data_IF_458738771600
#
_entry.id   IF_458738771600
#
_cell.length_a   1.000
_cell.length_b   1.000
_cell.length_c   1.000
_cell.angle_alpha   90.00
_cell.angle_beta   90.00
_cell.angle_gamma   90.00
#
_symmetry.space_group_name_H-M   'P 1'
#
loop_
_entity.id
_entity.type
_entity.pdbx_description
1 polymer ?
#
# COMPACT_ATOMS: atom_id res chain seq x y z
N UNK A 1 -15.20 8.31 -17.04
CA UNK A 1 -14.99 9.34 -16.05
C UNK A 1 -13.56 9.60 -15.18
N UNK A 2 -12.65 9.55 -16.87
CA UNK A 2 -11.72 10.29 -16.41
C UNK A 2 -11.45 11.53 -16.34
N UNK A 3 -12.39 12.25 -16.49
CA UNK A 3 -12.88 13.53 -16.30
C UNK A 3 -13.17 14.52 -14.77
N UNK A 4 -13.39 13.44 -13.86
CA UNK A 4 -13.93 13.68 -12.76
C UNK A 4 -13.09 13.57 -11.53
N UNK A 5 -13.48 14.87 -10.78
CA UNK A 5 -12.08 14.79 -9.45
C UNK A 5 -11.91 13.83 -8.36
N UNK A 6 -10.91 13.86 -7.59
CA UNK A 6 -10.63 12.43 -6.50
C UNK A 6 -11.77 12.70 -6.19
N UNK A 7 -12.71 13.70 -5.02
CA UNK A 7 -13.65 14.00 -4.39
C UNK A 7 -14.86 12.66 -5.14
N UNK A 8 -15.18 12.73 -6.25
CA UNK A 8 -16.46 12.54 -7.07
C UNK A 8 -15.77 11.05 -7.16
N UNK A 9 -14.83 10.63 -7.66
CA UNK A 9 -14.00 9.09 -8.00
C UNK A 9 -14.52 8.33 -6.52
N UNK A 10 -14.28 9.00 -5.45
CA UNK A 10 -13.96 7.92 -3.88
C UNK A 10 -16.26 7.82 -3.89
N UNK A 11 -16.84 8.91 -3.80
CA UNK A 11 -18.40 8.38 -4.51
C UNK A 11 -18.88 7.84 -5.61
N UNK A 12 -18.40 7.95 -6.22
CA UNK A 12 -18.95 7.48 -7.86
C UNK A 12 -18.85 6.42 -8.11
N UNK A 13 -17.36 6.42 -8.79
CA UNK A 13 -16.23 5.41 -9.29
C UNK A 13 -16.87 3.85 -8.48
N UNK A 14 -16.66 3.05 -9.66
CA UNK A 14 -16.34 1.31 -9.10
C UNK A 14 -17.86 0.48 -9.52
N UNK A 15 -19.28 1.44 -9.08
CA UNK A 15 -20.22 0.78 -9.21
C UNK A 15 -21.58 1.85 -9.64
N UNK A 16 -22.42 1.66 -10.92
CA UNK A 16 -23.08 2.53 -11.37
C UNK A 16 -24.60 1.71 -11.32
N UNK A 17 -25.59 1.63 -10.26
CA UNK A 17 -26.97 0.68 -10.77
C UNK A 17 -27.61 1.06 -11.45
N UNK A 18 -28.58 0.07 -12.06
CA UNK A 18 -29.42 0.35 -13.71
C UNK A 18 -30.37 0.88 -12.92
N UNK A 19 -31.88 1.38 -13.10
CA UNK A 19 -32.74 1.82 -12.93
C UNK A 19 -33.70 0.54 -12.39
N UNK A 20 -33.93 1.07 -10.80
CA UNK A 20 -34.39 0.07 -10.51
C UNK A 20 -33.25 -0.80 -9.30
N UNK A 21 -32.09 -0.90 -9.64
CA UNK A 21 -31.27 -1.36 -8.75
C UNK A 21 -30.62 -0.78 -7.23
N UNK A 22 -30.33 -1.62 -6.35
CA UNK A 22 -30.02 -1.04 -4.85
C UNK A 22 -28.71 0.46 -5.51
N UNK A 23 -28.72 1.73 -5.19
CA UNK A 23 -27.64 3.03 -4.83
C UNK A 23 -26.44 2.16 -4.27
N UNK A 24 -26.69 1.74 -3.16
CA UNK A 24 -25.12 0.92 -2.27
C UNK A 24 -25.40 -0.42 -2.89
N UNK A 25 -24.15 -0.49 -3.09
CA UNK A 25 -23.30 -1.79 -3.68
C UNK A 25 -23.70 -2.72 -2.82
N UNK A 26 -24.35 -4.42 -3.27
CA UNK A 26 -24.70 -5.29 -2.75
C UNK A 26 -24.20 -5.95 -2.11
N UNK A 27 -24.08 -6.74 -1.15
CA UNK A 27 -22.92 -7.72 -0.41
C UNK A 27 -23.52 -9.01 -1.47
N UNK A 28 -22.51 -10.11 -2.40
CA UNK A 28 -23.07 -10.99 -2.94
C UNK A 28 -22.32 -12.14 -1.75
N UNK A 29 -23.16 -12.49 -0.75
CA UNK A 29 -22.59 -13.66 0.03
C UNK A 29 -22.95 -14.99 -0.25
N UNK A 30 -22.05 -15.25 -1.87
CA UNK A 30 -22.27 -16.47 -2.31
C UNK A 30 -20.63 -17.16 -2.43
N UNK A 31 -20.96 -17.92 -2.59
CA UNK A 31 -19.47 -19.06 -3.07
C UNK A 31 -19.44 -19.39 -4.67
N UNK A 32 -20.34 -19.65 -5.14
CA UNK A 32 -20.40 -20.00 -6.30
C UNK A 32 -21.91 -19.72 -7.19
N UNK A 33 -22.16 -19.48 -8.48
CA UNK A 33 -23.14 -19.13 -9.00
C UNK A 33 -23.61 -19.45 -9.86
N UNK A 34 -24.97 -19.70 -10.53
CA UNK A 34 -25.68 -20.63 -11.21
C UNK A 34 -25.37 -20.34 -12.72
N UNK A 35 -25.07 -21.49 -13.62
CA UNK A 35 -25.36 -21.45 -14.86
C UNK A 35 -26.28 -22.84 -15.46
N UNK A 36 -26.77 -22.01 -17.10
CA UNK A 36 -27.95 -22.86 -17.54
C UNK A 36 -27.22 -23.93 -18.41
N UNK A 37 -25.95 -23.86 -18.63
CA UNK A 37 -25.24 -24.94 -19.08
C UNK A 37 -23.94 -25.42 -18.91
N UNK A 38 -23.43 -26.39 -18.81
CA UNK A 38 -21.68 -26.59 -18.61
C UNK A 38 -20.53 -25.98 -19.88
N UNK A 39 -21.20 -26.12 -21.21
CA UNK A 39 -20.42 -24.79 -21.91
C UNK A 39 -20.52 -23.40 -21.47
N UNK A 40 -21.33 -22.73 -21.16
CA UNK A 40 -21.35 -21.29 -20.51
C UNK A 40 -20.51 -21.29 -20.04
N UNK A 41 -20.13 -22.35 -18.75
CA UNK A 41 -19.32 -22.22 -17.22
C UNK A 41 -18.23 -22.71 -18.02
N UNK A 42 -17.66 -23.69 -19.02
CA UNK A 42 -16.58 -23.75 -19.70
C UNK A 42 -15.72 -22.42 -20.35
N UNK A 43 -16.16 -21.72 -20.74
CA UNK A 43 -16.04 -20.73 -21.41
C UNK A 43 -15.55 -19.72 -20.21
N UNK A 44 -16.41 -20.09 -19.03
CA UNK A 44 -15.11 -18.68 -17.97
C UNK A 44 -13.60 -19.91 -17.63
N UNK A 45 -13.52 -20.44 -17.48
CA UNK A 45 -12.93 -21.54 -17.33
C UNK A 45 -11.85 -21.22 -18.24
N UNK A 46 -11.95 -21.21 -19.46
CA UNK A 46 -11.09 -21.05 -20.60
C UNK A 46 -10.90 -19.99 -20.63
N UNK A 47 -11.38 -18.91 -20.03
CA UNK A 47 -11.04 -17.57 -19.90
C UNK A 47 -12.02 -16.51 -21.05
N UNK A 48 -12.25 -17.27 -21.86
CA UNK A 48 -13.22 -17.31 -22.98
C UNK A 48 -14.53 -15.99 -22.94
N UNK A 49 -15.16 -15.96 -21.71
CA UNK A 49 -15.83 -15.10 -21.44
C UNK A 49 -15.85 -14.31 -20.00
N UNK A 50 -16.30 -13.12 -19.82
CA UNK A 50 -16.32 -12.96 -18.37
C UNK A 50 -17.35 -13.27 -17.60
N UNK A 51 -17.91 -13.34 -16.20
CA UNK A 51 -18.41 -13.82 -15.45
C UNK A 51 -17.77 -14.15 -13.72
N UNK A 52 -19.10 -15.03 -13.28
CA UNK A 52 -17.95 -15.28 -12.14
C UNK A 52 -18.87 -16.70 -11.69
N UNK A 53 -18.02 -17.42 -11.30
CA UNK A 53 -18.37 -18.64 -10.73
C UNK A 53 -18.01 -19.58 -9.66
N UNK A 54 -17.16 -18.48 -9.01
CA UNK A 54 -16.16 -18.88 -7.87
C UNK A 54 -15.62 -17.70 -7.06
N UNK A 55 -16.29 -17.22 -5.82
CA UNK A 55 -15.80 -15.99 -5.05
C UNK A 55 -14.68 -16.14 -4.64
N UNK A 56 -14.05 -17.38 -4.23
CA UNK A 56 -12.40 -17.43 -4.31
C UNK A 56 -11.81 -16.30 -5.31
N UNK A 57 -12.10 -16.39 -6.65
CA UNK A 57 -11.45 -15.65 -7.85
C UNK A 57 -12.19 -14.41 -7.58
N UNK A 58 -13.08 -14.70 -7.72
CA UNK A 58 -13.97 -12.88 -8.06
C UNK A 58 -14.88 -13.07 -7.02
N UNK A 59 -15.80 -11.96 -6.94
CA UNK A 59 -16.91 -11.28 -6.52
C UNK A 59 -17.35 -10.16 -7.04
N UNK A 60 -18.45 -10.15 -7.14
CA UNK A 60 -19.35 -8.82 -7.35
C UNK A 60 -19.30 -7.25 -7.25
N UNK A 61 -19.53 -7.92 -5.54
CA UNK A 61 -18.95 -7.14 -4.51
C UNK A 61 -17.20 -6.15 -4.47
N UNK A 62 -16.38 -7.32 -4.28
CA UNK A 62 -15.00 -7.12 -4.47
C UNK A 62 -14.90 -6.37 -5.62
N UNK A 63 -14.63 -7.02 -6.75
CA UNK A 63 -14.46 -6.45 -8.11
C UNK A 63 -15.29 -4.86 -8.22
N UNK A 64 -16.49 -4.79 -7.81
CA UNK A 64 -16.85 -3.09 -7.86
C UNK A 64 -15.86 -1.88 -6.94
N UNK A 65 -15.40 -2.89 -5.39
CA UNK A 65 -14.69 -1.89 -4.66
C UNK A 65 -12.97 -1.78 -5.45
N UNK A 66 -12.78 -3.10 -5.96
CA UNK A 66 -11.63 -2.58 -6.77
C UNK A 66 -10.97 -1.97 -7.13
N UNK A 67 -12.70 -2.01 -8.51
CA UNK A 67 -12.73 -1.22 -9.79
C UNK A 67 -12.72 0.42 -9.16
N UNK A 68 -13.05 0.99 -8.06
CA UNK A 68 -13.48 1.94 -7.47
C UNK A 68 -11.78 2.25 -6.87
N UNK A 69 -10.76 1.78 -6.22
CA UNK A 69 -9.73 1.81 -6.30
C UNK A 69 -8.47 1.92 -7.09
N UNK A 70 -8.60 1.96 -8.38
CA UNK A 70 -8.46 1.07 -9.88
C UNK A 70 -8.51 3.03 -9.66
N UNK A 71 -9.95 3.34 -10.03
CA UNK A 71 -10.25 4.57 -10.85
C UNK A 71 -9.65 6.30 -9.81
N UNK A 72 -9.32 5.61 -8.44
CA UNK A 72 -8.46 6.79 -7.86
C UNK A 72 -7.13 6.75 -7.83
N UNK A 73 -6.46 5.74 -7.74
CA UNK A 73 -5.10 5.39 -8.25
C UNK A 73 -4.81 6.13 -9.46
N UNK A 74 -5.92 5.75 -10.91
CA UNK A 74 -5.85 5.94 -11.93
C UNK A 74 -5.07 4.78 -12.92
N UNK A 75 -5.52 3.63 -12.12
CA UNK A 75 -5.02 2.10 -12.76
C UNK A 75 -5.96 1.46 -13.81
N UNK A 76 -5.68 0.66 -14.53
CA UNK A 76 -5.91 0.30 -15.54
C UNK A 76 -7.00 -1.11 -14.70
N UNK A 77 -6.41 -1.88 -13.86
CA UNK A 77 -7.37 -3.12 -12.72
C UNK A 77 -6.81 -3.26 -11.68
N UNK A 78 -7.62 -3.57 -10.91
CA UNK A 78 -7.41 -3.96 -9.24
C UNK A 78 -8.02 -5.02 -9.04
N UNK A 79 -7.44 -5.50 -8.35
CA UNK A 79 -7.98 -6.74 -7.17
C UNK A 79 -8.07 -6.81 -5.75
N UNK A 80 -8.50 -6.84 -4.63
CA UNK A 80 -8.62 -6.83 -3.41
C UNK A 80 -7.95 -8.61 -3.11
N UNK A 81 -7.69 -8.49 -1.85
CA UNK A 81 -6.83 -9.54 -1.19
C UNK A 81 -6.85 -9.21 0.69
N UNK A 82 -7.15 -10.87 1.26
CA UNK A 82 -6.94 -10.79 2.32
C UNK A 82 -6.21 -9.61 3.44
N UNK A 83 -5.26 -9.25 3.15
CA UNK A 83 -4.82 -8.18 3.62
C UNK A 83 -4.02 -7.49 2.63
N UNK A 84 -3.16 -6.23 3.40
CA UNK A 84 -1.72 -5.47 2.46
C UNK A 84 -0.93 -6.66 2.36
N UNK A 85 -0.30 -7.36 3.44
CA UNK A 85 0.71 -8.46 3.22
C UNK A 85 0.35 -9.40 2.10
N UNK A 86 -0.92 -9.80 1.96
CA UNK A 86 -1.14 -10.98 0.93
C UNK A 86 -0.75 -10.36 0.01
N UNK A 87 -1.52 -8.27 -0.53
CA UNK A 87 -1.15 -8.04 -1.95
C UNK A 87 0.36 -7.48 -2.07
N UNK A 88 1.34 -7.11 -1.08
CA UNK A 88 2.41 -6.98 -1.28
C UNK A 88 3.26 -8.26 -1.79
N UNK A 89 2.98 -9.88 -1.50
CA UNK A 89 2.89 -10.71 -1.35
C UNK A 89 2.72 -11.01 -3.02
N UNK A 90 1.62 -10.86 -3.18
CA UNK A 90 1.04 -11.35 -4.68
C UNK A 90 1.50 -10.54 -5.86
N UNK A 91 1.91 -9.03 -5.69
CA UNK A 91 2.11 -7.90 -6.41
C UNK A 91 3.67 -8.93 -6.31
N UNK A 92 4.32 -9.35 -5.78
CA UNK A 92 5.71 -9.23 -6.12
C UNK A 92 5.91 -10.65 -6.41
N UNK A 93 5.25 -11.63 -5.87
CA UNK A 93 5.94 -13.10 -6.65
C UNK A 93 4.52 -13.85 -7.92
N UNK A 94 3.96 -12.48 -8.46
CA UNK A 94 3.05 -12.47 -9.31
C UNK A 94 4.19 -12.94 -10.91
N UNK A 95 5.18 -11.97 -10.50
CA UNK A 95 6.57 -11.38 -11.72
C UNK A 95 7.78 -12.04 -10.96
N UNK A 96 7.75 -12.32 -9.31
CA UNK A 96 9.12 -12.80 -9.20
C UNK A 96 9.19 -14.18 -8.85
N UNK A 97 10.11 -14.80 -8.78
CA UNK A 97 10.10 -16.40 -8.53
C UNK A 97 11.37 -17.15 -8.02
N UNK A 98 11.34 -18.29 -7.38
CA UNK A 98 12.94 -19.10 -7.08
C UNK A 98 13.70 -18.81 -8.23
N UNK A 99 15.22 -18.27 -8.05
CA UNK A 99 16.16 -18.00 -8.67
C UNK A 99 16.04 -16.30 -9.33
N UNK A 100 15.11 -15.82 -9.16
CA UNK A 100 14.77 -14.81 -9.19
C UNK A 100 15.26 -13.51 -8.13
N UNK A 101 15.49 -12.11 -8.52
CA UNK A 101 15.53 -11.08 -7.47
C UNK A 101 15.18 -9.97 -7.74
N UNK A 102 14.98 -9.63 -6.52
CA UNK A 102 14.40 -8.22 -5.94
C UNK A 102 14.96 -7.36 -5.18
N UNK A 103 14.77 -5.73 -5.96
CA UNK A 103 15.22 -4.80 -5.56
C UNK A 103 14.70 -4.37 -4.31
N UNK A 104 14.56 -3.70 -3.05
CA UNK A 104 13.57 -3.13 -2.48
C UNK A 104 14.26 -1.83 -1.48
N UNK A 105 13.46 -0.92 -1.41
CA UNK A 105 14.01 0.47 -0.11
C UNK A 105 14.40 -0.49 0.99
N UNK A 106 15.34 0.18 1.88
CA UNK A 106 15.53 -0.47 3.01
C UNK A 106 14.94 0.14 4.14
N UNK A 107 14.21 1.39 3.70
CA UNK A 107 12.68 1.96 4.81
C UNK A 107 11.48 1.76 4.20
N UNK A 108 11.25 0.62 4.59
CA UNK A 108 9.57 -0.11 4.53
C UNK A 108 9.28 -0.71 5.91
N UNK A 109 7.80 -0.70 5.71
CA UNK A 109 7.25 -1.46 6.82
C UNK A 109 7.77 -2.49 7.45
N UNK A 110 8.04 -3.07 8.83
CA UNK A 110 8.72 -3.83 9.40
C UNK A 110 7.91 -5.52 8.90
N UNK A 111 6.98 -5.41 8.69
CA UNK A 111 6.16 -6.73 7.78
C UNK A 111 6.28 -6.87 6.26
N UNK A 112 6.91 -5.98 5.72
CA UNK A 112 7.32 -6.00 4.13
C UNK A 112 8.90 -6.56 3.95
N UNK A 113 9.51 -5.80 5.18
CA UNK A 113 11.05 -6.17 5.39
C UNK A 113 11.24 -7.50 5.36
N UNK A 114 10.55 -8.33 6.83
CA UNK A 114 10.74 -9.63 6.98
C UNK A 114 10.30 -10.57 5.58
N UNK A 115 9.09 -10.35 5.16
CA UNK A 115 8.70 -11.01 4.35
C UNK A 115 9.95 -11.23 3.08
N UNK A 116 10.55 -10.04 2.89
CA UNK A 116 11.33 -10.03 1.92
C UNK A 116 12.33 -10.97 2.38
N UNK A 117 13.07 -10.65 3.29
CA UNK A 117 14.45 -10.72 3.50
C UNK A 117 14.49 -12.18 4.30
N UNK A 118 13.40 -12.41 4.83
CA UNK A 118 13.11 -14.13 5.51
C UNK A 118 12.58 -15.18 4.74
N UNK A 119 11.17 -14.63 4.53
CA UNK A 119 10.24 -15.27 3.65
C UNK A 119 10.61 -15.58 2.42
N UNK A 120 10.75 -14.88 1.64
CA UNK A 120 10.79 -14.85 0.13
C UNK A 120 12.43 -15.89 -0.11
N UNK A 121 13.16 -15.08 0.57
CA UNK A 121 14.08 -16.13 0.67
C UNK A 121 14.34 -17.58 1.20
N UNK A 122 13.25 -18.11 1.91
CA UNK A 122 13.06 -19.62 1.73
C UNK A 122 12.32 -20.06 0.49
N UNK A 123 11.58 -19.38 -0.47
CA UNK A 123 10.81 -19.31 -1.75
C UNK A 123 12.02 -19.26 -2.71
N UNK A 124 13.17 -18.89 -2.27
CA UNK A 124 14.02 -19.05 -3.83
C UNK A 124 14.92 -18.00 -4.05
N UNK A 125 14.06 -16.51 -3.44
CA UNK A 125 14.12 -15.44 -3.88
C UNK A 125 15.16 -14.57 -3.29
N UNK A 126 15.86 -14.00 -3.83
CA UNK A 126 17.20 -13.56 -3.82
C UNK A 126 16.51 -11.61 -3.61
N UNK A 127 17.06 -10.87 -2.30
CA UNK A 127 16.82 -9.94 -2.32
C UNK A 127 18.18 -8.60 -1.44
N UNK A 128 18.02 -7.33 -3.02
CA UNK A 128 18.53 -6.49 -2.17
C UNK A 128 18.31 -5.47 -1.67
N UNK A 129 18.60 -5.05 -0.59
CA UNK A 129 17.83 -3.60 0.20
C UNK A 129 18.76 -2.13 -0.09
N UNK A 130 18.19 -1.31 -0.70
CA UNK A 130 19.09 -0.50 -0.85
C UNK A 130 18.37 1.37 -0.03
N UNK A 131 19.58 1.92 0.60
CA UNK A 131 19.15 3.21 1.01
C UNK A 131 18.54 3.86 0.26
N UNK A 132 17.26 4.52 0.21
CA UNK A 132 16.20 5.46 -0.18
C UNK A 132 16.64 6.47 -0.66
N UNK A 133 18.17 6.95 0.04
CA UNK A 133 18.79 8.20 -0.09
C UNK A 133 19.82 7.71 -1.08
N UNK A 134 20.63 7.12 -1.18
CA UNK A 134 21.54 6.56 -1.94
C UNK A 134 21.54 7.29 -3.34
N UNK A 135 22.99 7.34 -4.38
CA UNK A 135 22.67 8.06 -5.56
C UNK A 135 22.43 7.19 -6.55
N UNK A 136 22.27 7.48 -7.83
CA UNK A 136 21.63 7.28 -8.71
C UNK A 136 22.45 5.69 -9.22
N UNK A 137 23.77 5.90 -9.08
CA UNK A 137 24.67 4.89 -9.53
C UNK A 137 24.55 3.51 -8.45
N UNK A 138 24.63 4.12 -7.05
CA UNK A 138 24.24 3.07 -5.87
C UNK A 138 23.15 2.56 -6.05
N UNK A 139 21.95 3.10 -6.90
CA UNK A 139 20.94 2.24 -7.38
C UNK A 139 20.61 1.77 -8.15
N UNK A 140 21.88 1.75 -9.01
CA UNK A 140 21.67 1.12 -10.59
C UNK A 140 22.61 -0.33 -10.65
N UNK A 141 23.76 -0.14 -9.30
CA UNK A 141 24.45 -0.90 -8.79
C UNK A 141 23.95 -2.42 -8.13
N UNK A 142 22.39 -1.94 -7.75
CA UNK A 142 21.83 -2.84 -7.05
C UNK A 142 20.88 -3.89 -7.95
N UNK A 143 20.93 -3.51 -8.91
CA UNK A 143 20.13 -4.34 -9.78
C UNK A 143 20.80 -5.37 -10.94
N UNK A 144 20.66 -6.68 -10.75
CA UNK A 144 21.05 -7.81 -11.43
C UNK A 144 20.34 -8.28 -12.70
N UNK A 145 21.07 -9.09 -13.59
CA UNK A 145 20.48 -9.65 -14.92
C UNK A 145 19.39 -10.45 -14.18
N UNK A 146 18.82 -11.35 -13.42
CA UNK A 146 18.10 -11.76 -12.67
C UNK A 146 17.10 -10.53 -11.80
N UNK A 147 17.37 -9.48 -12.10
CA UNK A 147 16.45 -8.90 -11.13
C UNK A 147 14.94 -8.57 -11.83
N UNK A 148 13.66 -8.88 -11.68
CA UNK A 148 12.29 -8.39 -11.88
C UNK A 148 11.72 -7.74 -11.10
N UNK A 149 11.82 -7.21 -10.00
CA UNK A 149 10.59 -5.94 -9.37
C UNK A 149 11.60 -5.55 -8.27
N UNK A 150 11.10 -4.07 -8.78
CA UNK A 150 11.90 -3.08 -7.66
C UNK A 150 10.35 -2.48 -6.73
N UNK A 151 10.65 -2.38 -5.47
CA UNK A 151 9.61 -2.25 -4.42
C UNK A 151 10.10 -1.44 -3.59
N UNK A 152 9.51 -0.09 -3.12
CA UNK A 152 9.61 0.97 -2.35
C UNK A 152 7.57 1.28 -1.49
N UNK A 153 8.26 1.98 0.03
CA UNK A 153 6.59 2.97 -0.06
C UNK A 153 6.86 4.52 -0.01
N UNK A 154 5.63 5.25 -0.46
CA UNK A 154 5.54 6.51 -0.78
C UNK A 154 5.96 7.01 0.69
N UNK A 155 5.52 6.79 1.55
CA UNK A 155 5.92 7.80 2.84
C UNK A 155 5.91 6.25 3.75
N UNK A 156 7.21 6.30 4.14
CA UNK A 156 7.25 5.00 4.98
C UNK A 156 7.10 4.35 6.56
N UNK A 157 6.90 3.61 6.94
CA UNK A 157 6.52 3.09 8.15
C UNK A 157 7.63 2.41 9.11
N UNK A 158 7.79 3.06 10.51
CA UNK A 158 8.08 3.99 10.71
C UNK A 158 8.96 5.65 10.82
N UNK A 159 9.33 5.57 9.67
CA UNK A 159 10.74 5.91 9.67
C UNK A 159 10.40 7.78 9.29
N UNK A 160 8.79 7.30 8.57
CA UNK A 160 8.42 8.64 6.96
C UNK A 160 9.39 9.23 6.50
N UNK A 161 10.11 8.32 6.03
CA UNK A 161 11.06 8.63 4.69
C UNK A 161 10.10 8.83 3.23
N UNK A 162 10.07 10.20 2.29
CA UNK A 162 9.42 9.99 1.50
C UNK A 162 10.41 9.40 0.06
N UNK A 163 9.94 8.54 -0.45
CA UNK A 163 10.45 8.03 -1.53
C UNK A 163 10.88 9.00 -2.71
N UNK A 164 11.85 9.23 -3.30
CA UNK A 164 11.71 9.55 -4.79
C UNK A 164 11.14 8.63 -6.08
N UNK A 165 10.30 8.76 -6.07
CA UNK A 165 9.54 7.68 -7.04
C UNK A 165 9.94 7.79 -8.13
N UNK A 166 10.39 9.25 -8.86
CA UNK A 166 10.56 9.25 -10.05
C UNK A 166 12.53 8.87 -10.74
N UNK A 167 13.31 8.60 -9.25
CA UNK A 167 14.74 8.39 -9.53
C UNK A 167 14.73 6.37 -9.46
N UNK A 168 13.72 6.12 -8.68
CA UNK A 168 13.67 4.49 -8.46
C UNK A 168 12.55 4.17 -9.39
N UNK A 169 11.64 4.88 -10.26
CA UNK A 169 11.05 4.42 -11.45
C UNK A 169 12.15 4.63 -12.81
N UNK A 170 12.85 5.80 -12.68
CA UNK A 170 13.58 5.90 -14.04
C UNK A 170 15.08 4.68 -13.89
N UNK A 171 15.62 4.26 -12.70
CA UNK A 171 16.32 3.20 -12.43
C UNK A 171 16.02 1.82 -12.59
N UNK A 172 14.59 1.31 -12.39
CA UNK A 172 13.52 0.42 -12.77
C UNK A 172 13.78 -0.04 -14.24
N UNK A 173 13.25 1.38 -14.79
CA UNK A 173 12.59 1.07 -16.15
C UNK A 173 14.17 0.74 -16.93
N UNK A 174 15.03 1.37 -16.73
CA UNK A 174 16.14 1.50 -17.28
C UNK A 174 16.86 -0.10 -17.68
N UNK A 175 16.41 -0.88 -16.27
CA UNK A 175 16.79 -2.17 -16.16
C UNK A 175 16.11 -3.52 -17.18
N UNK A 176 14.50 -2.93 -17.28
CA UNK A 176 13.51 -3.50 -17.86
C UNK A 176 12.68 -4.25 -16.83
N UNK A 177 12.63 -3.36 -15.37
CA UNK A 177 12.53 -3.43 -14.38
C UNK A 177 10.70 -2.83 -13.85
N UNK A 178 9.62 -3.24 -13.41
CA UNK A 178 8.68 -2.45 -12.94
C UNK A 178 8.90 -2.08 -11.70
N UNK A 179 8.36 -0.48 -11.26
CA UNK A 179 8.46 -0.03 -9.74
C UNK A 179 6.92 -0.64 -9.14
N UNK A 180 6.83 -1.53 -7.96
CA UNK A 180 6.19 -1.90 -6.79
C UNK A 180 6.17 -0.77 -5.50
N UNK A 181 5.33 0.18 -5.64
CA UNK A 181 4.80 1.37 -4.58
C UNK A 181 3.66 0.93 -3.70
N UNK A 182 4.16 0.67 -2.54
CA UNK A 182 3.13 0.75 -1.23
C UNK A 182 2.32 2.34 -1.29
N UNK A 183 1.69 2.38 -1.40
CA UNK A 183 0.80 4.00 -1.71
C UNK A 183 -0.19 3.78 0.04
N UNK A 184 -0.01 3.61 0.50
CA UNK A 184 -0.62 2.97 2.05
C UNK A 184 -0.83 4.21 3.01
N UNK A 185 0.42 4.62 3.06
CA UNK A 185 0.06 6.17 3.88
C UNK A 185 -0.23 7.55 3.09
N UNK A 186 0.23 7.28 1.73
CA UNK A 186 -0.33 8.89 0.95
C UNK A 186 -1.76 8.70 0.74
N UNK A 187 -2.15 7.24 0.39
CA UNK A 187 -3.45 7.48 -0.15
C UNK A 187 -3.25 7.83 -1.94
N UNK A 188 -4.28 7.44 -2.52
CA UNK A 188 -4.34 8.16 -4.19
C UNK A 188 -5.02 9.57 -3.84
N UNK A 189 -5.23 10.05 -2.68
CA UNK A 189 -5.66 11.63 -2.32
C UNK A 189 -4.44 12.63 -2.30
N UNK A 190 -3.46 12.13 -1.78
CA UNK A 190 -1.71 12.75 -1.53
C UNK A 190 -1.04 12.48 -2.35
N UNK A 191 -1.10 11.48 -3.19
CA UNK A 191 -0.22 10.63 -4.11
C UNK A 191 -0.96 9.95 -5.05
N UNK A 192 -0.30 9.98 -6.08
CA UNK A 192 -0.70 9.02 -7.46
C UNK A 192 0.40 8.66 -8.05
N UNK A 193 1.06 6.96 -7.34
CA UNK A 193 2.37 6.72 -7.85
C UNK A 193 3.00 6.70 -9.13
N UNK A 194 1.57 6.28 -10.44
CA UNK A 194 1.46 6.18 -11.32
C UNK A 194 1.80 7.22 -12.26
N UNK A 195 1.56 8.49 -11.55
CA UNK A 195 1.73 10.05 -12.47
C UNK A 195 3.23 10.05 -12.13
N UNK A 196 4.39 9.18 -11.27
CA UNK A 196 5.63 9.55 -11.24
C UNK A 196 6.69 8.50 -11.51
N UNK A 197 5.52 7.55 -12.12
CA UNK A 197 6.53 6.21 -13.41
C UNK A 197 6.11 4.72 -12.33
N UNK A 198 5.78 5.40 -11.39
CA UNK A 198 5.32 3.52 -10.74
C UNK A 198 4.41 2.77 -11.63
N UNK A 199 4.34 1.44 -11.60
CA UNK A 199 3.85 0.20 -12.54
C UNK A 199 2.84 -0.37 -12.12
N UNK A 200 3.05 -0.82 -10.94
CA UNK A 200 2.06 -1.64 -10.01
C UNK A 200 2.20 -0.99 -8.71
N UNK A 201 0.58 -0.12 -8.01
CA UNK A 201 0.66 0.08 -6.78
C UNK A 201 -0.31 -0.70 -6.09
N UNK A 202 0.30 -1.10 -4.28
CA UNK A 202 -0.76 -1.74 -3.31
C UNK A 202 -0.70 -0.94 -1.90
N UNK A 203 -2.36 -1.65 -1.24
CA UNK A 203 -2.64 -1.17 -0.42
C UNK A 203 -3.02 -1.64 0.79
N UNK A 204 -2.79 -1.72 1.93
CA UNK A 204 -3.25 -2.51 2.99
C UNK A 204 -4.31 -1.66 3.19
N UNK A 205 -5.46 -1.99 3.18
CA UNK A 205 -6.32 -1.23 3.02
C UNK A 205 -7.34 -0.79 4.76
N UNK A 206 -7.12 -1.59 5.76
CA UNK A 206 -7.42 -1.53 6.43
C UNK A 206 -7.08 0.13 7.61
N UNK A 207 -6.23 1.06 7.27
CA UNK A 207 -5.75 1.89 7.59
C UNK A 207 -6.60 2.92 6.87
N UNK A 208 -5.78 4.18 6.38
CA UNK A 208 -6.98 4.96 5.58
C UNK A 208 -7.92 5.12 4.67
N UNK A 209 -8.11 3.80 3.71
CA UNK A 209 -8.26 3.62 3.10
C UNK A 209 -10.19 2.68 3.50
N UNK A 210 -9.99 2.44 4.64
CA UNK A 210 -11.28 1.85 5.39
C UNK A 210 -11.31 2.89 6.72
N UNK A 211 -10.31 3.45 7.13
CA UNK A 211 -10.39 4.68 8.31
C UNK A 211 -10.79 4.19 9.89
N UNK A 212 -11.31 3.27 9.67
CA UNK A 212 -12.55 2.45 10.58
C UNK A 212 -11.53 1.23 11.36
N UNK A 213 -10.28 1.16 11.07
CA UNK A 213 -9.65 -0.32 11.37
C UNK A 213 -10.73 -1.68 11.47
N UNK A 214 -11.53 -1.56 10.89
CA UNK A 214 -13.17 -2.67 10.93
C UNK A 214 -12.96 -4.42 10.26
N UNK A 215 -12.18 -4.01 8.90
CA UNK A 215 -12.12 -4.84 7.85
C UNK A 215 -10.34 -5.46 7.48
N UNK A 216 -9.95 -6.52 7.86
CA UNK A 216 -8.53 -6.93 7.29
C UNK A 216 -8.38 -6.82 5.98
N UNK A 217 -7.67 -6.41 5.26
CA UNK A 217 -7.75 -6.13 3.26
C UNK A 217 -6.60 -5.87 2.93
N UNK A 218 -6.27 -5.91 1.40
CA UNK A 218 -5.52 -4.93 0.98
C UNK A 218 -5.84 -4.80 -0.70
N UNK A 219 -5.26 -4.86 -1.41
CA UNK A 219 -5.49 -3.99 -2.90
C UNK A 219 -4.39 -3.95 -3.84
N UNK A 220 -4.30 -4.66 -4.86
CA UNK A 220 -3.35 -4.00 -5.48
C UNK A 220 -3.94 -3.69 -7.09
N UNK A 221 -3.30 -2.64 -7.75
CA UNK A 221 -3.67 -1.86 -8.73
C UNK A 221 -2.40 -1.90 -9.96
N UNK A 222 -2.73 -2.24 -11.08
CA UNK A 222 -2.35 -2.22 -12.32
C UNK A 222 -2.24 -0.75 -12.93
N UNK A 223 -0.88 0.05 -13.56
CA UNK A 223 -1.13 1.02 -14.14
C UNK A 223 -1.30 0.48 -15.91
N UNK A 224 -1.18 -0.62 -16.19
CA UNK A 224 -1.30 -0.95 -17.33
C UNK A 224 -0.34 -0.67 -18.82
N UNK A 225 0.70 0.40 -17.84
CA UNK A 225 1.88 1.03 -18.81
C UNK A 225 3.03 0.41 -18.84
N UNK A 226 3.25 -0.65 -17.75
CA UNK A 226 4.72 -1.04 -18.12
C UNK A 226 4.46 -2.69 -18.96
N UNK A 227 5.71 -2.12 -19.91
CA UNK A 227 5.14 -3.32 -21.19
C UNK A 227 6.16 -4.44 -21.21
N UNK A 228 5.66 -5.29 -20.66
CA UNK A 228 5.68 -6.69 -20.56
C UNK A 228 6.91 -7.30 -21.85
N UNK A 229 5.81 -7.19 -23.43
CA UNK A 229 6.51 -7.40 -24.17
C UNK A 229 7.69 -7.28 -24.69
N UNK A 230 7.85 -6.33 -24.19
CA UNK A 230 9.23 -6.32 -24.36
C UNK A 230 10.53 -6.67 -23.82
N UNK A 231 9.97 -7.20 -22.47
CA UNK A 231 10.93 -7.93 -22.06
C UNK A 231 10.53 -9.35 -21.82
N UNK A 232 10.36 -10.25 -22.57
CA UNK A 232 9.54 -11.84 -22.58
C UNK A 232 10.47 -12.81 -22.16
N UNK A 233 11.87 -12.72 -21.93
CA UNK A 233 12.51 -13.58 -21.20
C UNK A 233 12.59 -13.57 -20.16
N UNK A 234 12.36 -11.91 -19.43
CA UNK A 234 12.24 -11.56 -17.98
C UNK A 234 11.19 -12.08 -17.69
N UNK A 235 9.43 -12.07 -18.27
CA UNK A 235 8.38 -12.27 -17.50
C UNK A 235 7.73 -13.00 -18.64
N UNK A 236 8.46 -14.49 -18.02
CA UNK A 236 7.56 -15.46 -19.27
C UNK A 236 6.39 -15.93 -18.82
N UNK A 237 6.48 -15.73 -18.15
CA UNK A 237 4.46 -15.93 -16.80
C UNK A 237 3.70 -14.59 -17.59
N UNK A 238 3.92 -14.12 -18.26
CA UNK A 238 3.04 -13.13 -18.79
C UNK A 238 3.13 -13.49 -20.24
N UNK A 239 4.10 -13.69 -20.95
CA UNK A 239 4.54 -13.38 -22.53
C UNK A 239 4.61 -14.68 -23.11
N UNK A 240 4.35 -15.84 -22.54
CA UNK A 240 4.46 -17.10 -23.25
C UNK A 240 3.28 -17.95 -22.53
N UNK A 241 2.58 -18.98 -23.41
CA UNK A 241 1.77 -20.06 -22.80
C UNK A 241 1.08 -20.39 -21.68
N UNK A 242 0.35 -20.28 -21.08
CA UNK A 242 0.58 -20.78 -19.47
C UNK A 242 -0.08 -22.39 -19.57
N UNK A 243 0.44 -23.31 -18.87
CA UNK A 243 0.36 -24.57 -19.26
C UNK A 243 -1.22 -24.94 -18.56
N UNK A 244 -1.69 -24.22 -17.30
CA UNK A 244 -2.48 -24.52 -16.60
C UNK A 244 -4.37 -23.47 -17.19
N UNK A 245 -4.03 -22.71 -18.11
CA UNK A 245 -4.95 -22.39 -19.09
C UNK A 245 -4.59 -22.75 -20.35
N UNK A 246 -4.56 -24.16 -20.96
CA UNK A 246 -4.57 -24.34 -22.45
C UNK A 246 -3.62 -23.66 -23.37
N UNK A 247 -2.60 -23.23 -22.93
CA UNK A 247 -1.97 -22.37 -23.77
C UNK A 247 -2.39 -20.86 -23.64
N UNK A 248 -2.90 -20.17 -23.15
CA UNK A 248 -3.09 -18.78 -22.66
C UNK A 248 -1.90 -17.87 -22.69
N UNK A 249 -1.48 -16.87 -23.62
CA UNK A 249 -0.75 -15.96 -23.14
C UNK A 249 -1.36 -14.99 -22.99
N UNK A 250 -1.17 -14.17 -21.46
CA UNK A 250 -1.68 -13.16 -21.28
C UNK A 250 -1.87 -11.90 -21.22
N UNK A 251 -0.51 -12.02 -22.09
CA UNK A 251 -0.35 -10.17 -22.48
C UNK A 251 -0.89 -10.14 -24.40
N UNK A 252 -1.19 -11.20 -24.63
CA UNK A 252 -1.59 -11.40 -25.96
C UNK A 252 -3.38 -11.47 -25.59
N UNK A 253 -3.73 -12.07 -24.96
CA UNK A 253 -5.29 -11.94 -25.03
C UNK A 253 -5.75 -11.06 -23.84
N UNK A 254 -5.03 -10.27 -23.11
CA UNK A 254 -5.71 -9.56 -21.99
C UNK A 254 -4.96 -8.17 -22.49
N UNK A 255 -4.42 -8.32 -23.05
CA UNK A 255 -3.42 -7.02 -23.45
C UNK A 255 -2.50 -6.32 -22.47
N UNK A 256 -1.37 -4.87 -22.17
CA UNK A 256 -1.07 -4.34 -21.22
C UNK A 256 -1.93 -4.05 -20.00
N UNK A 257 -2.81 -3.45 -20.22
CA UNK A 257 -4.27 -3.24 -19.33
C UNK A 257 -4.66 -3.94 -18.20
N UNK A 258 -4.56 -5.60 -18.69
CA UNK A 258 -5.29 -6.59 -18.42
C UNK A 258 -4.54 -7.66 -17.65
N UNK A 259 -3.57 -8.07 -18.53
CA UNK A 259 -2.48 -9.40 -18.40
C UNK A 259 -2.36 -9.82 -16.66
N UNK A 260 -1.74 -8.77 -16.11
CA UNK A 260 -0.77 -8.79 -14.74
C UNK A 260 -2.27 -9.30 -13.53
N UNK A 261 -2.95 -8.24 -13.45
CA UNK A 261 -3.78 -8.28 -12.86
C UNK A 261 -4.80 -9.74 -12.71
N UNK A 262 -5.27 -10.10 -14.42
CA UNK A 262 -5.23 -11.19 -14.70
C UNK A 262 -4.50 -12.79 -14.47
N UNK A 263 -3.62 -12.58 -14.24
CA UNK A 263 -2.84 -13.88 -14.11
C UNK A 263 -2.62 -14.09 -12.69
N UNK A 264 -2.59 -12.58 -11.97
CA UNK A 264 -2.62 -12.68 -10.33
C UNK A 264 -3.90 -13.36 -9.74
N UNK A 265 -5.15 -13.15 -10.51
CA UNK A 265 -6.62 -13.56 -10.05
C UNK A 265 -6.55 -14.72 -10.25
N UNK A 266 -6.17 -15.74 -11.73
CA UNK A 266 -6.25 -16.91 -11.49
C UNK A 266 -5.45 -18.09 -12.01
N UNK A 267 -4.36 -17.25 -11.16
CA UNK A 267 -2.58 -18.24 -10.58
C UNK A 267 -3.14 -18.08 -9.04
N UNK A 268 -2.74 -16.79 -8.61
CA UNK A 268 -2.43 -17.07 -7.14
C UNK A 268 -3.57 -16.73 -6.67
N UNK A 269 -4.52 -15.72 -6.87
CA UNK A 269 -6.06 -16.07 -6.05
C UNK A 269 -6.72 -17.25 -6.36
N UNK A 270 -6.50 -17.69 -7.18
CA UNK A 270 -7.53 -19.18 -7.46
C UNK A 270 -6.51 -20.23 -6.42
N UNK A 271 -5.36 -20.57 -6.25
CA UNK A 271 -4.48 -21.34 -5.86
C UNK A 271 -4.00 -21.30 -4.27
N UNK A 272 -4.08 -20.24 -3.73
CA UNK A 272 -3.29 -19.44 -2.64
C UNK A 272 -4.65 -19.10 -2.01
N UNK A 273 -5.76 -18.16 -2.34
CA UNK A 273 -6.73 -18.19 -1.58
C UNK A 273 -7.17 -17.16 -1.02
N UNK A 274 -6.46 -15.83 -0.78
CA UNK A 274 -6.39 -14.56 -0.11
C UNK A 274 -7.25 -13.89 -0.52
N UNK A 275 -8.32 -14.20 -0.54
CA UNK A 275 -9.70 -13.18 -1.40
C UNK A 275 -9.89 -12.64 0.33
N UNK A 276 -9.99 -11.39 0.13
CA UNK A 276 -11.03 -10.85 0.88
C UNK A 276 -12.75 -11.02 1.10
N UNK A 277 -13.37 -11.12 2.33
CA UNK A 277 -15.21 -11.30 2.09
C UNK A 277 -15.67 -10.01 1.27
N UNK A 278 -16.55 -10.08 1.03
CA UNK A 278 -17.37 -9.19 0.32
C UNK A 278 -18.02 -8.33 1.07
N UNK A 279 -18.44 -8.75 2.55
CA UNK A 279 -18.74 -8.08 3.50
C UNK A 279 -17.75 -7.02 4.27
N UNK A 280 -16.31 -7.25 4.04
CA UNK A 280 -15.15 -6.84 4.87
C UNK A 280 -15.07 -5.62 3.29
N UNK A 281 -15.22 -5.59 2.01
CA UNK A 281 -14.96 -5.29 0.90
C UNK A 281 -16.38 -4.20 0.54
N UNK A 282 -17.17 -4.29 1.19
CA UNK A 282 -18.74 -3.48 1.88
C UNK A 282 -18.14 -2.90 2.40
N UNK A 283 -17.68 -2.76 3.20
CA UNK A 283 -17.12 -1.95 4.60
C UNK A 283 -16.26 -0.89 4.41
N UNK A 284 -14.54 -1.19 3.63
CA UNK A 284 -13.71 -0.97 2.73
C UNK A 284 -14.53 0.23 1.46
N UNK A 285 -15.42 -0.20 1.16
CA UNK A 285 -16.47 1.01 0.16
C UNK A 285 -16.81 2.06 0.56
N UNK A 286 -18.03 2.04 1.84
CA UNK A 286 -17.89 3.10 3.08
C UNK A 286 -16.87 3.85 3.03
N UNK A 287 -15.64 2.99 4.05
CA UNK A 287 -14.49 4.24 4.11
C UNK A 287 -14.09 5.07 2.76
N UNK A 288 -14.22 4.30 1.46
CA UNK A 288 -13.61 5.49 0.21
C UNK A 288 -14.18 6.45 -0.27
N UNK A 289 -15.56 6.43 0.29
CA UNK A 289 -16.62 7.53 -0.09
C UNK A 289 -16.50 8.69 0.69
N UNK A 290 -15.92 8.50 1.95
CA UNK A 290 -15.51 9.27 2.71
C UNK A 290 -13.90 9.99 2.63
N UNK A 291 -12.82 9.33 2.01
CA UNK A 291 -11.43 9.24 2.03
C UNK A 291 -11.06 10.34 1.73
N UNK A 292 -11.62 11.16 1.18
CA UNK A 292 -11.07 12.92 0.07
C UNK A 292 -11.04 13.60 1.77
N UNK A 293 -12.32 13.58 2.15
CA UNK A 293 -12.60 14.55 3.42
C UNK A 293 -11.86 14.48 4.79
N UNK A 294 -11.69 12.76 4.87
CA UNK A 294 -10.89 12.10 6.05
C UNK A 294 -9.53 12.78 5.99
N UNK A 295 -8.59 12.14 4.86
CA UNK A 295 -7.28 12.41 4.48
C UNK A 295 -7.39 13.85 5.07
N UNK A 296 -8.05 15.05 4.60
CA UNK A 296 -7.13 16.33 4.54
C UNK A 296 -7.44 16.60 6.10
N UNK A 297 -8.35 16.35 7.12
CA UNK A 297 -8.62 16.50 8.44
C UNK A 297 -7.19 15.87 8.69
N UNK A 298 -6.79 14.30 8.58
CA UNK A 298 -5.31 13.52 8.85
C UNK A 298 -4.67 14.54 8.87
N UNK A 299 -4.27 15.34 7.94
CA UNK A 299 -3.12 15.60 7.30
C UNK A 299 -3.18 17.48 8.04
N UNK A 300 -4.49 18.30 8.36
CA UNK A 300 -4.22 19.10 9.01
C UNK A 300 -4.29 18.78 10.37
N UNK A 301 -5.03 17.96 11.16
CA UNK A 301 -4.07 17.14 12.52
C UNK A 301 -2.96 16.55 13.11
N UNK A 302 -2.00 16.33 11.96
CA UNK A 302 -0.71 15.94 11.78
C UNK A 302 0.42 17.24 11.78
N UNK A 303 0.18 18.35 10.43
CA UNK A 303 0.77 19.00 10.31
C UNK A 303 0.97 20.14 12.10
N UNK A 304 -0.35 20.52 12.39
CA UNK A 304 -0.17 21.37 13.96
C UNK A 304 0.13 20.74 14.75
N UNK A 305 0.01 19.11 15.13
CA UNK A 305 0.65 18.58 15.72
C UNK A 305 2.44 18.54 15.94
N UNK A 306 2.71 18.09 14.63
CA UNK A 306 4.13 18.28 14.17
C UNK A 306 4.76 19.35 14.66
N UNK A 307 4.09 20.96 14.03
CA UNK A 307 4.69 21.93 14.62
C UNK A 307 4.60 22.21 16.16
N UNK A 308 3.45 21.72 16.87
CA UNK A 308 3.80 21.89 18.64
C UNK A 308 5.14 20.95 18.96
N UNK A 309 4.81 20.14 18.00
CA UNK A 309 5.82 19.13 18.85
C UNK A 309 7.83 19.53 18.39
N UNK A 310 7.60 20.31 17.56
CA UNK A 310 8.94 20.79 17.11
C UNK A 310 9.27 21.71 17.98
N UNK A 311 8.30 23.02 18.45
CA UNK A 311 8.76 23.63 19.50
C UNK A 311 9.28 23.36 21.01
N UNK A 312 8.75 22.19 21.61
CA UNK A 312 8.25 21.50 22.35
C UNK A 312 9.84 21.42 23.25
N UNK A 313 9.75 21.97 24.42
CA UNK A 313 11.49 21.83 24.88
C UNK A 313 11.59 20.56 25.52
N UNK A 314 10.48 19.43 25.17
CA UNK A 314 11.14 18.21 26.10
C UNK A 314 11.28 16.97 24.54
N UNK A 315 11.31 17.69 23.19
CA UNK A 315 11.35 17.04 22.19
C UNK A 315 12.49 17.10 21.68
N UNK A 316 13.07 16.11 21.19
CA UNK A 316 14.60 15.58 20.37
C UNK A 316 14.67 16.15 19.05
N UNK A 317 13.41 16.22 18.41
CA UNK A 317 13.56 15.82 17.30
C UNK A 317 11.96 15.47 16.44
N UNK A 318 11.73 16.08 15.53
CA UNK A 318 10.30 15.98 15.20
C UNK A 318 10.95 15.39 13.41
N UNK A 319 10.15 14.08 12.65
CA UNK A 319 10.39 13.63 11.63
C UNK A 319 9.07 13.94 10.67
N UNK A 320 9.04 14.79 10.08
CA UNK A 320 7.54 14.68 9.27
C UNK A 320 7.40 15.88 8.00
N UNK A 321 7.80 15.15 6.99
CA UNK A 321 7.66 16.16 5.64
C UNK A 321 7.57 16.92 5.38
N UNK A 322 5.95 17.25 6.11
CA UNK A 322 5.29 18.75 6.08
C UNK A 322 5.74 19.96 6.99
N UNK A 323 7.18 20.13 7.56
CA UNK A 323 8.02 20.66 8.02
C UNK A 323 8.97 21.86 7.58
N UNK A 324 9.38 22.72 7.12
CA UNK A 324 10.15 23.68 6.72
C UNK A 324 11.62 23.14 7.69
N UNK A 325 12.65 22.72 6.74
CA UNK A 325 13.65 21.85 7.50
C UNK A 325 13.68 20.43 7.64
N UNK A 326 12.34 19.69 7.58
CA UNK A 326 12.92 18.36 7.57
C UNK A 326 13.63 17.79 6.28
N UNK A 327 14.18 16.45 6.62
CA UNK A 327 14.80 16.28 4.73
C UNK A 327 14.74 15.73 3.77
N UNK A 328 13.39 15.42 4.32
CA UNK A 328 11.88 15.02 2.88
C UNK A 328 11.20 16.03 2.75
N UNK A 329 11.28 17.35 2.94
CA UNK A 329 10.29 18.55 2.49
C UNK A 329 10.50 18.85 1.04
N UNK A 330 11.19 18.68 0.59
CA UNK A 330 11.06 18.99 -0.69
C UNK A 330 10.58 17.96 -1.29
N UNK A 331 11.34 16.77 -1.08
CA UNK A 331 10.31 15.28 -1.47
C UNK A 331 8.62 15.38 -1.21
N UNK A 332 8.57 15.75 -0.31
CA UNK A 332 7.03 16.12 -0.09
C UNK A 332 6.23 17.34 -0.27
N UNK A 333 6.97 18.59 -0.88
CA UNK A 333 6.31 19.14 -1.85
C UNK A 333 5.67 18.50 -3.00
N UNK A 334 6.53 18.21 -3.65
CA UNK A 334 6.99 17.57 -4.98
C UNK A 334 5.67 16.64 -5.14
N UNK A 335 5.75 15.44 -4.43
CA UNK A 335 4.50 13.95 -4.44
C UNK A 335 3.57 14.25 -3.75
N UNK A 336 3.30 15.15 -2.72
CA UNK A 336 2.48 15.01 -1.80
C UNK A 336 1.92 16.70 -1.47
N UNK A 337 1.54 17.21 -2.44
CA UNK A 337 0.71 18.58 -2.26
C UNK A 337 0.17 19.16 -1.93
N UNK A 338 -1.11 17.26 -1.34
CA UNK A 338 -1.80 18.23 -0.56
C UNK A 338 -2.24 17.63 0.21
N UNK A 339 -0.80 17.43 1.12
CA UNK A 339 -0.79 16.76 2.58
C UNK A 339 0.12 15.23 2.72
N UNK A 340 1.33 15.11 3.66
CA UNK A 340 1.63 13.75 3.18
C UNK A 340 0.81 12.52 4.08
N UNK A 341 0.70 12.41 5.05
CA UNK A 341 -0.27 12.03 6.00
C UNK A 341 -0.98 12.25 7.73
N UNK A 342 -1.53 11.39 8.10
CA UNK A 342 -1.57 11.67 9.44
C UNK A 342 -0.87 11.35 10.34
N UNK A 343 0.46 10.67 9.75
CA UNK A 343 1.54 10.35 10.97
C UNK A 343 2.71 10.81 10.99
N UNK A 344 2.61 11.46 11.95
CA UNK A 344 4.34 12.05 12.90
C UNK A 344 5.35 11.03 13.61
N UNK A 345 6.72 11.18 13.37
CA UNK A 345 7.53 10.00 13.92
C UNK A 345 7.84 11.59 15.02
N UNK A 346 8.80 11.41 15.97
CA UNK A 346 9.19 12.02 16.56
C UNK A 346 9.76 11.16 18.15
N UNK A 347 10.84 11.80 18.57
CA UNK A 347 11.71 11.45 19.76
C UNK A 347 11.71 12.16 20.92
N UNK A 348 11.64 11.92 22.21
CA UNK A 348 11.52 12.63 23.51
C UNK A 348 13.13 12.89 24.33
N UNK A 349 13.26 13.84 24.62
CA UNK A 349 14.91 14.22 25.63
C UNK A 349 14.42 12.68 26.74
N UNK A 350 15.70 12.23 27.06
CA UNK A 350 15.49 11.15 27.74
C UNK A 350 15.41 9.71 27.44
N UNK A 351 15.39 9.74 26.07
CA UNK A 351 15.45 8.64 25.37
C UNK A 351 14.27 7.08 25.73
N UNK A 352 14.27 6.07 25.55
CA UNK A 352 13.63 4.97 25.55
C UNK A 352 12.60 5.20 26.95
N UNK A 353 13.08 5.12 28.19
CA UNK A 353 12.29 4.97 29.18
C UNK A 353 11.46 6.47 29.31
N UNK A 354 12.03 7.67 28.28
CA UNK A 354 10.66 8.83 28.91
C UNK A 354 10.41 8.45 27.81
N UNK A 355 10.53 8.08 26.50
CA UNK A 355 9.16 7.85 25.60
C UNK A 355 7.81 6.98 26.22
N UNK A 356 8.74 5.40 26.33
CA UNK A 356 7.24 4.82 27.62
C UNK A 356 6.48 5.32 28.37
N UNK A 357 7.12 6.49 29.34
CA UNK A 357 6.95 7.20 30.24
C UNK A 357 5.44 8.59 29.70
N UNK A 358 5.96 8.94 28.23
CA UNK A 358 4.89 9.62 28.10
C UNK A 358 3.57 9.25 27.44
N UNK A 359 3.84 7.97 26.41
CA UNK A 359 2.76 6.96 26.73
C UNK A 359 1.96 6.94 27.53
N UNK A 360 2.53 6.33 28.08
CA UNK A 360 1.76 5.79 29.89
C UNK A 360 0.79 7.38 30.02
N UNK A 361 1.35 8.15 29.82
CA UNK A 361 0.00 9.45 30.43
C UNK A 361 -0.71 10.01 29.71
N UNK A 362 -0.72 9.49 28.34
CA UNK A 362 -1.78 9.86 27.41
C UNK A 362 -3.16 9.71 27.54
N UNK A 363 -4.34 9.76 27.07
CA UNK A 363 -5.23 10.13 27.77
C UNK A 363 -6.28 10.19 26.71
N UNK A 364 -6.26 10.74 24.95
CA UNK A 364 -6.67 10.73 24.16
C UNK A 364 -6.49 9.47 23.66
N UNK A 365 -4.96 9.76 22.97
CA UNK A 365 -4.48 8.73 21.88
C UNK A 365 -4.17 7.54 22.83
N UNK A 366 -4.69 6.26 22.14
CA UNK A 366 -4.16 4.64 22.59
C UNK A 366 -2.71 4.29 21.90
N UNK A 367 -2.94 3.37 22.90
CA UNK A 367 -1.42 2.94 22.73
C UNK A 367 -1.63 1.42 21.60
N UNK A 368 -1.77 1.59 20.46
CA UNK A 368 -2.02 0.22 19.48
C UNK A 368 -0.78 0.00 18.21
N UNK A 369 -0.57 -1.56 18.11
CA UNK A 369 -0.19 -1.48 16.73
C UNK A 369 -0.73 -1.09 15.24
N UNK A 370 -1.13 -1.03 15.02
CA UNK A 370 -2.36 -0.32 14.25
C UNK A 370 -2.36 1.53 14.03
N UNK A 371 -2.29 1.99 13.43
CA UNK A 371 -1.93 3.22 12.71
C UNK A 371 -3.19 3.92 11.17
N UNK A 372 -3.15 4.96 11.17
CA UNK A 372 -4.20 5.74 10.15
C UNK A 372 -5.39 5.08 9.62
N UNK A 373 -6.12 5.38 11.21
CA UNK A 373 -7.80 5.41 11.16
C UNK A 373 -7.94 6.58 12.16
N UNK A 374 -9.50 6.60 12.10
CA UNK A 374 -10.29 7.76 12.57
C UNK A 374 -9.90 8.16 14.03
N UNK A 375 -8.99 7.27 14.80
CA UNK A 375 -8.95 7.55 16.79
C UNK A 375 -7.35 7.77 16.12
N UNK A 376 -6.74 8.30 16.94
CA UNK A 376 -5.59 8.72 17.30
C UNK A 376 -4.87 7.48 18.24
N UNK A 377 -3.88 7.46 17.35
CA UNK A 377 -3.08 6.23 18.45
C UNK A 377 -1.56 6.33 18.49
N UNK A 378 -1.12 5.73 19.14
CA UNK A 378 0.83 5.83 19.14
C UNK A 378 0.82 4.49 19.58
N UNK A 379 2.65 4.15 19.26
CA UNK A 379 3.57 3.06 19.12
C UNK A 379 4.95 3.37 19.16
N UNK A 380 5.38 2.86 20.40
CA UNK A 380 7.12 3.21 20.69
C UNK A 380 7.63 1.76 19.75
N UNK A 381 8.22 1.73 18.92
CA UNK A 381 8.49 0.54 17.99
C UNK A 381 9.68 -0.27 18.11
N UNK A 382 10.23 0.56 19.12
CA UNK A 382 12.07 -0.08 19.43
C UNK A 382 11.37 -1.10 21.06
N UNK A 383 10.44 -1.15 21.42
CA UNK A 383 9.91 -1.62 22.78
C UNK A 383 8.41 -2.52 22.11
N UNK A 384 8.44 -2.83 21.41
CA UNK A 384 7.40 -2.73 20.71
C UNK A 384 7.39 -3.98 19.27
N UNK A 385 6.92 -3.27 18.21
CA UNK A 385 7.18 -4.24 16.79
C UNK A 385 8.82 -4.46 16.25
N UNK A 386 9.34 -4.06 16.79
CA UNK A 386 11.23 -4.06 16.23
C UNK A 386 11.66 -4.64 17.85
N UNK A 387 11.15 -5.04 18.79
CA UNK A 387 11.56 -5.42 19.94
C UNK A 387 12.66 -6.64 20.32
N UNK A 388 12.56 -7.49 19.19
CA UNK A 388 13.82 -8.29 18.69
C UNK A 388 15.07 -8.09 18.17
N UNK A 389 15.30 -6.56 17.53
CA UNK A 389 16.15 -6.36 17.12
C UNK A 389 17.12 -5.85 18.15
N UNK A 390 18.80 -5.22 18.12
CA UNK A 390 19.69 -4.94 18.95
C UNK A 390 19.85 -3.46 18.04
N UNK A 391 20.84 -2.57 18.84
CA UNK A 391 20.61 -0.95 18.88
C UNK A 391 21.20 -0.68 17.56
N UNK A 392 21.97 -1.67 16.92
CA UNK A 392 22.44 -1.36 15.28
C UNK A 392 21.27 -1.69 14.42
N UNK A 393 20.75 -2.40 14.69
CA UNK A 393 19.26 -3.62 13.41
C UNK A 393 18.25 -2.44 13.68
N UNK A 394 18.01 -1.97 14.82
CA UNK A 394 16.95 -0.53 14.75
C UNK A 394 17.21 0.72 14.28
N UNK A 395 18.98 1.31 14.20
CA UNK A 395 19.38 1.76 13.39
C UNK A 395 19.42 2.06 11.86
N UNK A 396 19.70 0.46 11.64
CA UNK A 396 19.64 0.42 10.11
C UNK A 396 18.27 0.06 9.64
N UNK A 397 17.29 -0.08 10.34
CA UNK A 397 15.75 0.13 10.13
C UNK A 397 15.23 1.25 10.09
N UNK A 398 15.87 2.36 10.40
CA UNK A 398 15.67 3.88 10.59
C UNK A 398 14.63 4.13 12.21
N UNK A 399 14.84 3.19 13.03
CA UNK A 399 14.25 3.42 13.78
C UNK A 399 15.34 3.64 15.52
N UNK A 400 15.15 5.12 15.63
CA UNK A 400 15.75 4.89 16.96
C UNK A 400 15.01 4.37 18.32
N UNK A 401 15.70 4.81 19.07
CA UNK A 401 15.18 4.11 20.32
C UNK A 401 14.05 4.78 21.22
N UNK A 402 14.20 6.67 20.94
CA UNK A 402 13.36 7.33 21.73
C UNK A 402 12.33 7.65 20.74
N UNK A 403 12.08 7.04 19.15
CA UNK A 403 10.99 7.12 18.04
C UNK A 403 9.81 6.66 18.75
N UNK A 404 8.62 8.06 19.12
CA UNK A 404 7.47 7.58 19.18
C UNK A 404 6.53 7.35 17.85
N UNK A 405 5.71 6.68 16.56
CA UNK A 405 5.22 7.26 16.06
C UNK A 405 3.64 7.53 16.31
N UNK A 406 3.46 8.39 16.33
CA UNK A 406 2.10 9.21 16.51
C UNK A 406 0.80 9.17 15.05
N UNK A 407 -0.21 8.74 15.20
CA UNK A 407 -1.30 8.71 14.55
C UNK A 407 -2.30 9.19 14.53
N UNK A 408 -2.40 10.52 14.12
CA UNK A 408 -3.34 11.86 14.68
C UNK A 408 -4.54 11.30 13.38
N UNK A 409 -5.77 10.87 14.25
CA UNK A 409 -7.25 10.46 14.01
C UNK A 409 -8.05 11.74 13.37
N UNK A 410 -9.56 12.17 13.53
CA UNK A 410 -10.22 12.81 13.16
C UNK A 410 -10.51 13.46 14.64
N UNK A 411 -9.81 13.45 15.73
CA UNK A 411 -10.41 14.19 16.79
C UNK A 411 -9.83 16.08 16.33
N UNK A 412 -10.51 16.50 17.52
CA UNK A 412 -10.07 18.48 17.59
C UNK A 412 -8.50 18.53 17.75
N UNK A 413 -7.59 19.28 16.94
CA UNK A 413 -5.96 19.26 16.96
C UNK A 413 -5.90 19.47 18.14
N UNK A 414 -6.34 20.55 18.54
CA UNK A 414 -6.44 21.73 19.94
C UNK A 414 -6.42 20.45 21.07
N UNK A 415 -7.49 19.44 21.08
CA UNK A 415 -6.98 18.44 22.04
C UNK A 415 -6.57 17.87 21.83
N UNK A 416 -5.49 17.09 20.61
CA UNK A 416 -4.64 15.80 20.66
C UNK A 416 -2.88 16.56 20.93
N UNK A 417 -3.22 18.01 21.05
CA UNK A 417 -2.20 18.91 21.41
C UNK A 417 -2.29 19.13 22.85
N UNK A 418 -3.23 19.24 22.99
CA UNK A 418 -3.25 19.67 25.02
C UNK A 418 -2.92 18.13 25.69
N UNK A 419 -3.33 16.92 25.18
CA UNK A 419 -2.96 15.52 25.47
C UNK A 419 -1.42 15.30 25.63
N UNK A 420 -0.90 15.75 24.54
CA UNK A 420 0.34 15.54 24.29
C UNK A 420 1.51 16.20 24.95
N UNK A 421 0.93 17.83 25.15
CA UNK A 421 1.39 18.51 26.04
C UNK A 421 1.71 18.27 27.57
N UNK A 422 0.37 17.90 28.36
CA UNK A 422 0.14 16.92 29.56
C UNK A 422 1.24 15.80 29.85
N UNK A 423 1.12 14.83 28.95
CA UNK A 423 2.01 13.78 28.67
C UNK A 423 3.62 13.91 28.47
N UNK A 424 3.66 15.08 27.95
CA UNK A 424 5.13 15.57 27.95
C UNK A 424 6.29 15.89 29.17
N UNK A 425 4.81 16.79 30.12
CA UNK A 425 5.32 17.18 31.32
C UNK A 425 5.69 16.35 32.30
#
# INVERSE_FOLDING_TARGET
MAQLGLGTRCVQAGYSPKNGEPRQIPIIQSTTFKYESSAEMGRLFDLEASGYFYSRLQNPTNDAVAARIAALEGGTAAMLTASGQAAIFFAVFNIVGAGDHLVSSASIYGGSFNLFAVTMKRMGVEVTFVDPDCSPEELDAAFRPNTKAMYGETVANPALTVLDIEKFAAAAHRHGVPLIVDNTFATPINCRPFEWGADIVVHSTPKYMDGHAGAIGGAIVDSGKFDWTKYPDKYPGLCTPDESYHGVTYTERFGLAGAYITKATVQLMRDLGAIQSPQSAYYLNLGLESLHVRMQRHCENAQKVAEFLQQHENVSWVQFCGLPGDKYYELGQKYLPHGSCGVVSFGVKGGRAAAEAVMGKLKVASIETHVADSHTCCLHPASTTHRQMNAEELLAAGVREDLIRYSCGLEDAEELIADRNQALR
#
